data_IF_053204823149
#
_entry.id   IF_053204823149
#
_cell.length_a   1.000
_cell.length_b   1.000
_cell.length_c   1.000
_cell.angle_alpha   90.00
_cell.angle_beta   90.00
_cell.angle_gamma   90.00
#
_symmetry.space_group_name_H-M   'P 1'
#
loop_
_entity.id
_entity.type
_entity.pdbx_description
1 polymer ?
#
# COMPACT_ATOMS: atom_id res chain seq x y z
N UNK A 1 38.57 12.09 21.59
CA UNK A 1 37.69 12.53 20.86
C UNK A 1 37.66 11.07 19.86
N UNK A 2 36.60 10.35 19.85
CA UNK A 2 36.50 9.32 18.70
C UNK A 2 35.49 10.46 17.55
N UNK A 3 36.29 10.70 16.40
CA UNK A 3 35.54 11.39 15.14
C UNK A 3 34.16 10.13 14.74
N UNK A 4 33.17 10.29 14.94
CA UNK A 4 31.78 10.14 14.50
C UNK A 4 32.12 9.46 13.23
N UNK A 5 32.35 8.96 12.69
CA UNK A 5 32.74 8.33 10.66
C UNK A 5 32.76 7.06 10.59
N UNK A 6 32.42 6.01 11.88
CA UNK A 6 32.34 4.48 11.28
C UNK A 6 31.11 4.19 12.96
N UNK A 7 30.55 5.30 13.14
CA UNK A 7 29.44 4.96 13.99
C UNK A 7 28.32 4.11 13.56
N UNK A 8 27.45 3.15 13.75
CA UNK A 8 26.08 2.69 12.86
C UNK A 8 25.26 2.33 14.30
N UNK A 9 24.19 2.76 14.31
CA UNK A 9 23.14 1.92 15.08
C UNK A 9 22.20 1.05 14.56
N UNK A 10 22.00 0.15 15.55
CA UNK A 10 21.31 -0.65 14.63
C UNK A 10 19.62 -1.08 15.74
N UNK A 11 18.65 -1.19 15.41
CA UNK A 11 17.38 -0.96 16.10
C UNK A 11 16.23 -2.14 15.68
N UNK A 12 15.68 -2.75 16.24
CA UNK A 12 13.98 -3.58 15.62
C UNK A 12 13.41 -3.10 14.86
N UNK A 13 13.59 -2.10 13.77
CA UNK A 13 13.15 -1.33 13.32
C UNK A 13 11.69 -0.86 13.23
N UNK A 14 10.94 -0.50 14.36
CA UNK A 14 9.83 -0.04 15.05
C UNK A 14 10.42 1.49 15.20
N UNK A 15 8.88 2.70 15.05
CA UNK A 15 9.05 3.76 15.45
C UNK A 15 9.66 4.26 16.70
N UNK A 16 8.81 3.72 18.18
CA UNK A 16 9.82 3.70 19.38
C UNK A 16 11.54 2.93 19.17
N UNK A 17 11.82 2.41 18.48
CA UNK A 17 13.27 2.05 18.57
C UNK A 17 14.10 3.18 18.01
N UNK A 18 13.54 3.72 16.82
CA UNK A 18 14.17 5.00 16.14
C UNK A 18 14.26 6.02 17.43
N UNK A 19 12.90 6.56 18.37
CA UNK A 19 13.27 7.37 18.81
C UNK A 19 14.23 7.44 20.22
N UNK A 20 14.51 5.87 20.31
CA UNK A 20 15.46 5.51 21.22
C UNK A 20 17.20 5.41 20.82
N UNK A 21 17.13 5.40 19.81
CA UNK A 21 18.26 5.96 18.53
C UNK A 21 18.39 7.52 18.81
N UNK A 22 17.78 8.44 18.98
CA UNK A 22 18.03 9.26 18.93
C UNK A 22 17.89 9.96 20.85
N UNK A 23 17.54 9.38 21.55
CA UNK A 23 17.59 9.17 22.70
C UNK A 23 19.05 9.11 23.47
N UNK A 24 19.71 7.77 22.90
CA UNK A 24 20.84 7.15 22.94
C UNK A 24 21.81 8.45 22.08
N UNK A 25 21.68 9.15 21.32
CA UNK A 25 22.62 9.59 20.62
C UNK A 25 22.80 11.41 21.78
N UNK A 26 21.99 11.41 22.24
CA UNK A 26 21.81 12.60 22.96
C UNK A 26 22.77 12.36 24.31
N UNK A 27 22.36 10.71 24.85
CA UNK A 27 22.50 10.65 26.33
C UNK A 27 24.32 10.02 26.19
N UNK A 28 24.69 9.78 25.01
CA UNK A 28 26.08 9.69 25.01
C UNK A 28 26.80 10.62 24.49
N UNK A 29 26.04 11.39 23.66
CA UNK A 29 26.63 13.02 22.67
C UNK A 29 27.52 12.04 21.49
N UNK A 30 26.66 11.25 21.25
CA UNK A 30 27.66 10.61 19.60
C UNK A 30 26.63 10.59 18.73
N UNK A 31 26.97 10.79 17.51
CA UNK A 31 26.47 10.74 16.14
C UNK A 31 26.53 9.52 15.22
N UNK A 32 25.54 9.05 15.18
CA UNK A 32 25.87 7.95 14.00
C UNK A 32 25.26 8.58 12.80
N UNK A 33 26.53 7.48 12.26
CA UNK A 33 26.67 7.62 10.29
C UNK A 33 25.61 7.41 9.45
N UNK A 34 25.06 6.53 10.37
CA UNK A 34 23.99 5.67 9.85
C UNK A 34 22.89 4.78 10.64
N UNK A 35 21.86 5.04 10.92
CA UNK A 35 20.81 4.28 11.57
C UNK A 35 19.89 3.22 10.93
N UNK A 36 20.05 1.97 11.22
CA UNK A 36 19.46 0.99 10.22
C UNK A 36 18.92 -0.03 11.12
N UNK A 37 17.26 -0.43 10.20
CA UNK A 37 16.64 -1.61 10.87
C UNK A 37 17.51 -2.81 10.94
N UNK A 38 16.77 -3.68 11.26
CA UNK A 38 17.60 -4.80 11.14
C UNK A 38 17.60 -5.78 9.94
N UNK A 39 18.62 -5.94 9.59
CA UNK A 39 18.63 -6.29 7.91
C UNK A 39 19.11 -8.01 8.10
N UNK A 40 18.89 -9.06 7.04
CA UNK A 40 19.08 -10.15 7.03
C UNK A 40 20.60 -10.26 6.88
N UNK A 41 21.15 -9.57 6.22
CA UNK A 41 22.73 -9.06 5.89
C UNK A 41 23.54 -8.59 6.92
N UNK A 42 23.34 -9.06 7.79
CA UNK A 42 24.56 -8.96 9.12
C UNK A 42 25.99 -9.50 8.54
N UNK A 43 26.91 -8.79 7.79
CA UNK A 43 28.48 -9.26 7.71
C UNK A 43 28.88 -9.28 9.18
N UNK A 44 30.26 -10.22 9.47
CA UNK A 44 30.47 -10.57 10.77
C UNK A 44 31.68 -9.18 11.27
N UNK A 45 31.82 -8.61 9.98
CA UNK A 45 32.27 -7.18 10.61
C UNK A 45 31.61 -5.96 10.63
N UNK A 46 30.38 -6.34 11.19
CA UNK A 46 29.30 -5.15 11.40
C UNK A 46 29.57 -4.56 12.47
N UNK A 47 30.17 -3.83 12.87
CA UNK A 47 30.30 -3.07 14.30
C UNK A 47 29.40 -2.11 14.78
N UNK A 48 27.92 -2.56 14.25
CA UNK A 48 26.67 -1.44 14.31
C UNK A 48 27.00 -1.58 16.38
N UNK A 49 25.99 -0.37 16.94
CA UNK A 49 25.75 -0.70 18.31
C UNK A 49 24.40 -0.84 18.47
N UNK A 50 24.05 -1.72 18.64
CA UNK A 50 22.10 -2.11 19.10
C UNK A 50 21.92 -1.56 20.36
N UNK A 51 20.55 -0.98 19.71
CA UNK A 51 19.97 0.06 20.39
C UNK A 51 18.52 -1.06 20.96
N UNK A 52 18.16 -1.01 22.08
CA UNK A 52 16.99 -1.73 23.01
C UNK A 52 15.97 -0.80 23.06
N UNK A 53 14.73 -1.37 22.01
CA UNK A 53 13.53 -0.59 22.43
C UNK A 53 12.53 -0.06 23.81
N UNK A 54 13.03 1.02 24.04
CA UNK A 54 12.67 1.17 25.73
C UNK A 54 11.32 2.05 25.00
N UNK A 55 9.93 1.94 25.25
CA UNK A 55 8.61 2.76 25.30
C UNK A 55 8.76 4.11 26.45
N UNK A 56 9.41 4.30 27.21
CA UNK A 56 9.61 5.31 28.14
C UNK A 56 10.52 6.38 27.52
N UNK A 57 11.93 5.82 27.11
CA UNK A 57 12.52 6.62 26.30
C UNK A 57 11.59 7.40 24.93
N UNK A 58 11.61 6.95 23.91
CA UNK A 58 10.99 6.67 23.11
C UNK A 58 10.13 7.92 23.15
N UNK A 59 9.02 7.83 24.16
CA UNK A 59 8.01 8.25 24.80
C UNK A 59 8.30 10.27 25.41
N UNK A 60 9.68 10.12 25.80
CA UNK A 60 9.97 10.89 26.18
C UNK A 60 10.78 11.77 25.15
N UNK A 61 11.23 11.44 24.02
CA UNK A 61 11.87 11.83 22.72
C UNK A 61 10.74 12.48 22.46
N UNK A 62 9.24 11.85 21.80
CA UNK A 62 8.50 12.08 20.91
C UNK A 62 7.27 13.31 21.42
N UNK A 63 7.52 13.26 22.42
CA UNK A 63 6.46 14.06 23.39
C UNK A 63 7.35 15.45 23.54
N UNK A 64 8.22 15.03 23.61
CA UNK A 64 9.22 16.65 23.77
C UNK A 64 9.46 17.54 21.97
N UNK A 65 9.01 16.79 21.39
CA UNK A 65 8.89 17.51 20.07
C UNK A 65 7.88 18.33 19.63
N UNK A 66 6.36 18.26 20.38
CA UNK A 66 5.84 19.43 19.97
C UNK A 66 6.27 20.65 20.88
N UNK A 67 6.62 20.51 22.04
CA UNK A 67 6.73 21.36 23.27
C UNK A 67 8.72 22.17 22.62
N UNK A 68 9.29 21.52 22.24
CA UNK A 68 10.24 22.06 21.47
C UNK A 68 10.38 22.75 20.16
N UNK A 69 9.87 22.00 19.45
CA UNK A 69 9.91 22.31 17.59
C UNK A 69 8.08 22.69 17.51
N UNK A 70 7.69 21.52 17.27
CA UNK A 70 6.01 22.14 16.84
C UNK A 70 5.19 20.93 16.56
N UNK A 71 4.43 21.14 16.64
CA UNK A 71 3.31 19.80 16.38
C UNK A 71 3.35 19.05 15.12
N UNK A 72 3.36 20.28 14.16
CA UNK A 72 3.68 20.05 12.92
C UNK A 72 4.83 19.47 12.67
N UNK A 73 6.25 19.04 13.11
CA UNK A 73 7.25 18.68 13.13
C UNK A 73 7.17 17.31 13.87
N UNK A 74 6.05 17.14 14.73
CA UNK A 74 5.42 15.64 15.25
C UNK A 74 4.99 14.96 14.15
N UNK A 75 4.33 15.49 13.97
CA UNK A 75 3.33 14.83 12.80
C UNK A 75 4.23 14.72 11.61
N UNK A 76 5.47 15.71 11.28
CA UNK A 76 6.16 15.34 9.76
C UNK A 76 6.68 14.41 10.27
N UNK A 77 8.06 14.17 11.55
CA UNK A 77 8.80 12.76 11.87
C UNK A 77 7.82 11.49 11.62
N UNK A 78 6.35 11.80 12.88
CA UNK A 78 5.58 10.69 12.32
C UNK A 78 5.26 10.23 10.82
N UNK A 79 4.64 10.31 9.98
CA UNK A 79 4.95 10.26 8.21
C UNK A 79 6.00 10.29 7.54
N UNK A 80 7.08 10.84 8.24
CA UNK A 80 8.61 10.81 7.48
C UNK A 80 9.08 9.39 7.45
N UNK A 81 8.07 8.85 8.73
CA UNK A 81 8.90 6.96 9.51
C UNK A 81 8.18 6.35 8.12
N UNK A 82 7.48 6.51 7.83
CA UNK A 82 5.87 5.58 6.97
C UNK A 82 6.64 5.90 5.42
N UNK A 83 7.79 6.71 5.30
CA UNK A 83 7.94 6.78 3.74
C UNK A 83 8.81 5.74 3.75
N UNK A 84 9.11 5.53 1.97
CA UNK A 84 10.38 4.45 1.82
C UNK A 84 11.21 5.23 0.99
N UNK A 85 11.99 6.48 1.72
CA UNK A 85 13.07 7.28 1.32
C UNK A 85 14.44 6.53 1.72
N UNK A 86 15.18 6.37 1.18
CA UNK A 86 17.01 6.06 1.15
C UNK A 86 17.32 6.41 2.82
N UNK A 87 17.69 5.96 3.20
CA UNK A 87 18.07 6.40 4.56
C UNK A 87 17.28 7.21 5.83
N UNK A 88 16.17 7.19 5.54
CA UNK A 88 14.94 7.69 6.07
C UNK A 88 15.19 7.98 7.45
N UNK A 89 16.01 7.15 8.32
CA UNK A 89 16.03 6.58 9.76
C UNK A 89 17.10 7.90 9.98
N UNK A 90 18.05 8.01 9.65
CA UNK A 90 19.02 9.17 9.75
C UNK A 90 17.90 10.52 9.10
N UNK A 91 17.86 10.64 8.37
CA UNK A 91 17.12 11.56 8.02
C UNK A 91 16.37 12.16 8.76
N UNK A 92 15.31 11.31 9.57
CA UNK A 92 14.76 11.79 10.69
C UNK A 92 15.21 12.08 11.51
N UNK A 93 16.72 11.43 12.18
CA UNK A 93 17.03 11.96 13.45
C UNK A 93 18.16 13.18 13.22
N UNK A 94 18.72 13.17 11.62
CA UNK A 94 19.00 14.89 11.36
C UNK A 94 18.07 16.13 11.71
N UNK A 95 17.04 15.48 11.02
CA UNK A 95 16.05 16.68 11.49
C UNK A 95 15.56 16.86 12.78
N UNK A 96 15.49 15.90 14.15
CA UNK A 96 14.97 16.03 15.18
C UNK A 96 16.09 16.85 15.86
N UNK A 97 17.61 16.85 15.83
CA UNK A 97 18.93 16.87 16.06
C UNK A 97 19.31 18.81 15.70
N UNK A 98 18.53 19.11 14.41
CA UNK A 98 18.85 20.52 13.86
C UNK A 98 17.34 21.00 14.74
N UNK A 99 16.43 20.38 14.48
CA UNK A 99 15.31 20.88 15.04
C UNK A 99 15.39 21.12 16.60
N UNK A 100 15.46 20.35 17.83
CA UNK A 100 16.15 20.85 19.16
C UNK A 100 17.07 21.95 19.44
N UNK A 101 17.93 21.99 18.02
CA UNK A 101 18.94 23.26 18.39
C UNK A 101 18.41 24.27 18.38
N UNK A 102 17.76 24.33 16.90
CA UNK A 102 17.01 25.37 16.43
C UNK A 102 15.70 26.07 16.98
N UNK A 103 14.85 25.11 17.11
CA UNK A 103 13.84 25.49 17.97
C UNK A 103 12.37 25.29 16.69
N UNK A 104 11.00 25.15 16.54
CA UNK A 104 10.65 25.97 15.53
C UNK A 104 10.98 26.62 14.55
N UNK A 105 11.52 27.33 14.40
CA UNK A 105 12.59 27.55 13.09
C UNK A 105 12.92 27.05 12.06
N UNK A 106 13.43 25.44 12.39
CA UNK A 106 13.88 24.29 11.65
C UNK A 106 12.85 24.19 10.70
N UNK A 107 11.12 24.38 10.29
CA UNK A 107 10.21 24.10 9.60
C UNK A 107 10.47 24.83 8.65
N UNK A 108 10.99 26.20 8.30
CA UNK A 108 11.19 27.11 7.53
C UNK A 108 12.38 27.07 6.80
N UNK A 109 13.09 26.50 7.30
CA UNK A 109 14.48 26.72 6.61
C UNK A 109 14.39 25.24 5.18
N UNK A 110 13.83 25.82 4.41
CA UNK A 110 13.65 25.04 2.75
C UNK A 110 15.09 24.92 2.25
N UNK A 111 15.83 25.88 2.41
CA UNK A 111 17.39 26.05 2.03
C UNK A 111 18.05 24.70 3.06
N UNK A 112 17.44 23.88 3.70
CA UNK A 112 18.77 22.70 4.29
C UNK A 112 17.90 21.47 3.56
N UNK A 113 19.14 20.61 3.03
CA UNK A 113 18.60 19.86 2.35
C UNK A 113 17.62 18.47 3.13
N UNK A 114 18.17 18.66 4.46
CA UNK A 114 17.58 17.57 5.48
C UNK A 114 16.25 18.13 5.20
N UNK A 115 15.82 19.04 5.65
CA UNK A 115 14.72 19.30 6.19
C UNK A 115 13.28 19.58 4.57
N UNK A 116 14.33 19.88 3.39
CA UNK A 116 13.67 19.67 1.94
C UNK A 116 13.24 18.22 1.82
N UNK A 117 14.23 17.50 1.55
CA UNK A 117 14.13 15.85 1.72
C UNK A 117 12.77 15.51 2.39
N UNK A 118 13.32 15.97 3.52
CA UNK A 118 11.96 14.77 4.57
C UNK A 118 10.41 15.42 4.25
N UNK A 119 10.70 16.95 3.57
CA UNK A 119 9.19 17.45 3.57
C UNK A 119 8.94 16.94 2.11
N UNK A 120 9.63 16.70 1.56
CA UNK A 120 9.23 16.02 -0.13
C UNK A 120 8.95 14.22 0.04
N UNK A 121 9.92 13.60 0.85
CA UNK A 121 9.22 12.31 1.52
C UNK A 121 7.71 12.09 1.91
N UNK A 122 7.64 13.28 2.84
CA UNK A 122 6.36 13.26 3.35
C UNK A 122 5.40 13.32 2.35
N UNK A 123 5.23 14.74 1.40
CA UNK A 123 4.43 15.00 0.59
C UNK A 123 4.33 13.89 -0.65
N UNK A 124 5.22 13.11 -1.17
CA UNK A 124 5.11 12.21 -1.78
C UNK A 124 4.35 11.12 -1.03
N UNK A 125 4.44 10.61 0.22
CA UNK A 125 3.65 9.16 0.84
C UNK A 125 2.14 10.35 0.63
N UNK A 126 1.86 11.30 1.27
CA UNK A 126 0.89 11.61 1.48
C UNK A 126 -0.24 12.14 -0.13
N UNK A 127 0.25 11.91 -0.83
CA UNK A 127 0.31 12.41 -2.14
C UNK A 127 -0.38 11.11 -2.88
N UNK A 128 0.78 10.16 -2.67
CA UNK A 128 -0.17 8.38 -3.02
C UNK A 128 -0.87 7.79 -2.04
N UNK A 129 -1.05 8.27 -0.57
CA UNK A 129 -2.18 7.74 0.06
C UNK A 129 -3.39 9.09 -0.66
N UNK A 130 -3.54 9.73 -0.90
CA UNK A 130 -5.16 10.61 -1.40
C UNK A 130 -5.45 10.01 -2.54
N UNK A 131 -4.31 9.70 -3.13
CA UNK A 131 -4.86 8.74 -4.84
C UNK A 131 -5.15 7.19 -4.57
N UNK A 132 -4.53 6.96 -3.60
CA UNK A 132 -5.19 5.71 -3.31
C UNK A 132 -6.83 5.69 -2.63
N UNK A 133 -7.13 6.80 -2.15
CA UNK A 133 -8.26 6.43 -1.44
C UNK A 133 -9.22 6.27 -2.73
N UNK A 134 -9.06 7.45 -3.82
CA UNK A 134 -10.24 7.16 -5.08
C UNK A 134 -9.66 5.69 -6.06
N UNK A 135 -8.54 5.64 -6.15
CA UNK A 135 -8.18 4.24 -7.17
C UNK A 135 -8.08 2.80 -6.25
N UNK A 136 -8.45 3.02 -5.47
CA UNK A 136 -8.69 1.24 -4.41
C UNK A 136 -10.22 1.10 -5.19
N UNK A 137 -10.35 -0.89 -5.41
CA UNK A 137 -11.38 -1.26 -5.72
C UNK A 137 -11.47 -2.81 -5.39
N UNK A 138 -12.57 -2.63 -4.95
CA UNK A 138 -13.16 -3.65 -3.76
C UNK A 138 -13.71 -4.88 -4.89
N UNK A 139 -13.03 -6.14 -4.61
CA UNK A 139 -13.94 -7.32 -4.78
C UNK A 139 -14.70 -8.25 -3.69
N UNK A 140 -15.41 -8.58 -3.90
CA UNK A 140 -16.61 -9.33 -3.25
C UNK A 140 -15.99 -10.96 -3.20
N UNK A 141 -15.36 -11.16 -2.17
CA UNK A 141 -15.10 -12.38 -1.61
C UNK A 141 -15.83 -13.23 -0.51
N UNK A 142 -16.93 -14.17 -1.01
CA UNK A 142 -17.45 -14.32 0.01
C UNK A 142 -18.52 -13.10 0.39
N UNK A 143 -18.57 -12.99 2.00
CA UNK A 143 -18.63 -11.78 3.25
C UNK A 143 -17.96 -10.64 3.03
N UNK A 144 -16.47 -10.70 2.09
CA UNK A 144 -15.49 -9.84 2.77
C UNK A 144 -15.45 -9.55 1.40
N UNK A 145 -15.19 -7.69 1.42
CA UNK A 145 -14.56 -6.88 0.41
C UNK A 145 -12.80 -7.25 0.55
N UNK A 146 -12.33 -7.29 -0.30
CA UNK A 146 -11.12 -7.64 -1.24
C UNK A 146 -10.32 -6.24 -2.08
N UNK A 147 -9.33 -5.54 -1.59
CA UNK A 147 -8.56 -4.96 -2.75
C UNK A 147 -7.25 -4.96 -2.26
N UNK A 148 -6.41 -4.91 -3.60
CA UNK A 148 -4.90 -5.16 -3.29
C UNK A 148 -4.71 -3.90 -4.19
N UNK A 149 -3.16 -3.25 -3.56
CA UNK A 149 -2.43 -2.55 -3.64
C UNK A 149 -1.34 -2.43 -3.48
N UNK A 150 -0.12 -1.58 -5.04
CA UNK A 150 1.08 -1.59 -5.15
C UNK A 150 1.69 -0.13 -4.56
N UNK A 151 1.68 0.35 -3.56
CA UNK A 151 2.18 1.54 -3.74
C UNK A 151 3.72 1.46 -2.95
N UNK A 152 4.04 3.04 -3.65
CA UNK A 152 5.76 2.70 -3.18
C UNK A 152 6.13 2.82 -1.78
N UNK A 153 4.96 3.61 -0.56
CA UNK A 153 5.21 4.35 0.58
C UNK A 153 4.30 3.66 1.34
N UNK A 154 4.60 3.22 2.82
CA UNK A 154 3.95 2.52 3.47
C UNK A 154 2.53 3.75 4.24
N UNK A 155 1.58 3.28 3.08
CA UNK A 155 0.28 3.95 2.76
C UNK A 155 -0.76 3.73 4.23
N UNK A 156 -0.86 2.29 4.60
CA UNK A 156 -2.22 1.43 5.27
C UNK A 156 -2.45 2.41 6.33
N UNK A 157 -1.41 2.61 7.22
CA UNK A 157 -2.00 3.45 8.26
C UNK A 157 -2.74 5.01 8.32
N UNK A 158 -2.40 5.40 6.66
CA UNK A 158 -2.91 6.60 6.35
C UNK A 158 -4.44 5.93 5.72
N UNK A 159 -4.72 5.52 4.97
CA UNK A 159 -6.01 4.71 4.39
C UNK A 159 -6.75 4.00 5.60
N UNK A 160 -6.39 4.01 6.47
CA UNK A 160 -7.56 2.84 7.40
C UNK A 160 -8.37 3.97 7.76
N UNK A 161 -8.17 5.27 8.45
CA UNK A 161 -9.24 6.40 9.27
C UNK A 161 -10.24 6.17 8.09
N UNK A 162 -10.44 6.40 6.71
CA UNK A 162 -11.06 6.97 5.80
C UNK A 162 -11.95 5.63 5.20
N UNK A 163 -10.89 4.48 5.16
CA UNK A 163 -11.94 3.42 4.77
C UNK A 163 -12.73 2.89 6.01
N UNK A 164 -12.52 2.97 7.26
CA UNK A 164 -12.99 2.51 8.13
C UNK A 164 -14.31 3.59 8.66
N UNK A 165 -14.17 4.81 8.29
CA UNK A 165 -15.19 5.44 8.66
C UNK A 165 -16.41 5.36 7.06
N UNK A 166 -15.66 5.05 5.88
CA UNK A 166 -16.42 4.69 4.79
C UNK A 166 -17.07 4.05 4.78
N UNK A 167 -16.89 2.46 4.99
CA UNK A 167 -16.94 1.16 5.03
C UNK A 167 -17.57 0.50 6.39
N UNK A 168 -18.23 1.46 7.16
CA UNK A 168 -18.37 1.08 8.53
C UNK A 168 -19.66 0.22 8.84
N UNK A 169 -19.17 -1.16 9.73
CA UNK A 169 -20.19 -2.09 9.58
C UNK A 169 -20.09 -3.69 8.25
N UNK A 170 -19.09 -2.98 7.85
CA UNK A 170 -18.82 -4.16 6.52
C UNK A 170 -17.21 -4.88 6.85
N UNK A 171 -17.12 -5.92 6.30
CA UNK A 171 -15.88 -6.80 6.74
C UNK A 171 -15.26 -6.40 5.41
N UNK A 172 -13.76 -5.53 5.35
CA UNK A 172 -13.08 -5.16 4.53
C UNK A 172 -11.76 -5.77 4.60
N UNK A 173 -11.01 -5.73 3.79
CA UNK A 173 -9.28 -6.23 3.54
C UNK A 173 -8.68 -5.21 2.17
N UNK A 174 -7.34 -4.77 2.80
CA UNK A 174 -6.65 -4.31 2.06
C UNK A 174 -5.62 -4.43 1.73
N UNK A 175 -4.91 -5.68 0.69
CA UNK A 175 -3.49 -6.11 1.06
C UNK A 175 -2.61 -5.18 0.22
N UNK A 176 -1.47 -4.89 0.66
CA UNK A 176 -0.67 -3.74 0.26
C UNK A 176 1.01 -5.18 0.27
N UNK A 177 0.57 -5.53 -1.26
CA UNK A 177 1.84 -6.34 -2.27
C UNK A 177 2.89 -5.59 -2.08
N UNK A 178 3.48 -4.25 -1.96
CA UNK A 178 5.21 -3.98 -1.95
C UNK A 178 5.35 -4.73 -0.19
N UNK A 179 4.79 -3.94 0.16
CA UNK A 179 5.38 -4.54 2.00
C UNK A 179 4.56 -5.43 2.60
N UNK A 180 3.77 -6.66 1.91
CA UNK A 180 3.40 -7.80 2.06
C UNK A 180 2.32 -7.62 4.00
N UNK A 181 1.94 -6.59 3.58
CA UNK A 181 0.79 -6.24 4.61
C UNK A 181 -0.35 -6.18 4.31
N UNK A 182 -1.41 -6.27 5.46
CA UNK A 182 -2.88 -6.05 5.35
C UNK A 182 -3.31 -5.54 6.49
N UNK A 183 -4.34 -4.46 6.03
CA UNK A 183 -5.65 -3.71 6.51
C UNK A 183 -6.85 -4.77 6.63
N UNK A 184 -7.05 -5.38 7.74
CA UNK A 184 -8.02 -5.92 8.04
C UNK A 184 -8.95 -4.94 9.00
N UNK A 185 -10.20 -5.17 8.45
CA UNK A 185 -11.17 -4.33 9.49
C UNK A 185 -12.95 -5.18 9.35
N UNK A 186 -12.82 -5.56 11.02
CA UNK A 186 -14.09 -6.41 10.85
C UNK A 186 -14.44 -5.99 12.53
N UNK A 187 -16.03 -6.45 12.74
CA UNK A 187 -16.57 -5.42 13.90
C UNK A 187 -16.16 -4.26 14.53
N UNK A 188 -15.69 -3.34 13.69
CA UNK A 188 -15.52 -2.00 14.08
C UNK A 188 -13.87 -1.88 15.24
N UNK A 189 -13.30 -2.68 13.91
CA UNK A 189 -11.49 -3.08 14.67
C UNK A 189 -10.84 -2.87 13.31
N UNK A 190 -9.77 -2.20 13.09
CA UNK A 190 -8.74 -2.47 12.42
C UNK A 190 -7.65 -2.22 12.88
N UNK A 191 -6.88 -4.08 11.71
CA UNK A 191 -5.49 -3.93 12.61
C UNK A 191 -4.55 -4.14 11.01
N UNK A 192 -3.64 -3.97 11.52
CA UNK A 192 -2.30 -4.06 10.55
C UNK A 192 -1.69 -5.58 10.83
N UNK A 193 -1.64 -6.52 9.45
CA UNK A 193 -1.21 -7.76 9.71
C UNK A 193 0.16 -7.93 8.41
N UNK A 194 0.79 -8.38 9.15
CA UNK A 194 2.12 -8.93 8.59
C UNK A 194 1.18 -10.30 7.38
N UNK A 195 1.40 -10.50 6.05
CA UNK A 195 0.66 -11.54 5.24
C UNK A 195 1.94 -11.64 4.16
N UNK A 196 2.65 -12.57 4.52
CA UNK A 196 3.30 -13.54 3.54
C UNK A 196 2.71 -14.43 2.36
N UNK A 197 2.54 -13.03 1.22
CA UNK A 197 1.37 -13.86 -0.25
C UNK A 197 0.69 -14.37 0.09
N UNK A 198 -0.15 -13.02 -0.24
CA UNK A 198 -1.76 -13.19 -0.54
C UNK A 198 -1.94 -14.03 -2.07
N UNK A 199 -3.00 -15.63 -1.77
CA UNK A 199 -3.36 -16.03 -2.61
C UNK A 199 -4.51 -15.86 -2.72
N UNK A 200 -5.62 -15.05 -3.64
CA UNK A 200 -6.46 -14.89 -3.49
C UNK A 200 -7.27 -15.80 -3.81
N UNK A 201 -8.50 -16.47 -3.85
CA UNK A 201 -8.75 -17.36 -4.63
C UNK A 201 -9.94 -16.74 -6.17
N UNK A 202 -10.23 -17.94 -6.61
CA UNK A 202 -10.68 -17.36 -8.27
C UNK A 202 -12.05 -16.57 -8.01
N UNK A 203 -12.09 -15.18 -8.74
CA UNK A 203 -13.02 -15.06 -8.88
C UNK A 203 -14.42 -15.81 -9.14
N UNK A 204 -15.42 -15.11 -8.03
CA UNK A 204 -16.87 -15.86 -8.48
C UNK A 204 -17.39 -15.34 -9.94
N UNK A 205 -18.30 -16.32 -10.21
CA UNK A 205 -19.29 -15.64 -11.45
C UNK A 205 -20.19 -14.58 -10.79
N UNK A 206 -20.64 -14.22 -9.87
CA UNK A 206 -21.61 -13.08 -9.59
C UNK A 206 -20.26 -11.85 -9.40
N UNK A 207 -19.39 -11.54 -8.84
CA UNK A 207 -18.20 -10.83 -8.98
C UNK A 207 -17.32 -10.31 -10.62
N UNK A 208 -17.24 -11.34 -11.14
CA UNK A 208 -16.89 -11.22 -12.67
C UNK A 208 -18.00 -10.48 -13.60
N UNK A 209 -19.45 -10.60 -12.94
CA UNK A 209 -20.33 -9.88 -13.31
C UNK A 209 -20.65 -8.28 -12.93
N UNK A 210 -20.38 -8.46 -11.64
CA UNK A 210 -20.08 -6.75 -11.17
C UNK A 210 -18.56 -5.76 -12.00
N UNK A 211 -17.34 -6.66 -12.13
CA UNK A 211 -16.95 -6.58 -12.98
C UNK A 211 -17.41 -5.91 -14.60
N UNK A 212 -17.64 -6.60 -14.97
CA UNK A 212 -18.32 -6.47 -16.52
C UNK A 212 -19.33 -5.27 -16.01
N UNK A 213 -19.90 -5.15 -15.47
CA UNK A 213 -20.86 -4.10 -15.20
C UNK A 213 -20.31 -3.01 -15.05
N UNK A 214 -19.16 -2.80 -14.52
CA UNK A 214 -18.15 -1.54 -14.33
C UNK A 214 -17.66 -1.05 -15.25
N UNK A 215 -17.16 -2.08 -16.08
CA UNK A 215 -16.51 -1.70 -17.46
C UNK A 215 -17.25 -1.05 -18.08
N UNK A 216 -18.97 -1.77 -18.19
CA UNK A 216 -19.49 -1.43 -19.05
C UNK A 216 -19.99 0.08 -19.04
N UNK A 217 -20.43 0.01 -17.35
CA UNK A 217 -20.70 1.72 -16.96
C UNK A 217 -19.33 2.75 -17.22
N UNK A 218 -18.03 2.32 -16.96
CA UNK A 218 -16.98 2.89 -17.34
C UNK A 218 -17.00 3.58 -18.59
N UNK A 219 -17.42 2.78 -20.35
CA UNK A 219 -17.05 3.03 -21.09
C UNK A 219 -18.05 3.97 -21.31
N UNK A 220 -19.71 3.75 -21.34
CA UNK A 220 -20.41 4.27 -21.85
C UNK A 220 -20.65 5.97 -21.42
N UNK A 221 -19.95 6.04 -20.08
CA UNK A 221 -20.01 7.49 -19.57
C UNK A 221 -19.09 8.17 -19.87
N UNK A 222 -18.13 7.84 -20.84
CA UNK A 222 -16.94 8.00 -21.33
C UNK A 222 -17.18 9.43 -22.36
N UNK A 223 -16.94 10.74 -22.34
CA UNK A 223 -17.29 11.41 -23.32
C UNK A 223 -16.05 11.44 -24.72
N UNK A 224 -16.37 10.62 -25.29
CA UNK A 224 -15.19 10.98 -26.48
C UNK A 224 -14.72 12.06 -26.93
N UNK A 225 -15.18 13.52 -26.97
CA UNK A 225 -14.68 14.67 -27.47
C UNK A 225 -13.95 14.69 -26.41
N UNK A 226 -13.92 14.45 -25.28
CA UNK A 226 -13.09 14.71 -24.07
C UNK A 226 -11.75 13.95 -23.75
N UNK A 227 -11.92 12.49 -24.18
CA UNK A 227 -10.65 11.50 -24.22
C UNK A 227 -9.11 12.60 -24.20
N UNK A 228 -8.46 12.82 -23.38
CA UNK A 228 -7.48 13.04 -23.62
C UNK A 228 -6.11 12.11 -22.75
N UNK A 229 -5.26 11.36 -23.41
CA UNK A 229 -4.63 10.21 -22.84
C UNK A 229 -3.46 10.98 -22.36
N UNK A 230 -3.11 11.90 -22.20
CA UNK A 230 -1.79 12.79 -21.49
C UNK A 230 -2.01 12.97 -20.39
N UNK A 231 -3.35 13.54 -20.19
CA UNK A 231 -4.08 14.55 -18.97
C UNK A 231 -4.70 13.06 -17.97
N UNK A 232 -5.07 12.00 -18.76
CA UNK A 232 -5.50 10.74 -17.64
C UNK A 232 -3.94 10.17 -17.23
N UNK A 233 -2.81 10.37 -17.67
CA UNK A 233 -1.43 9.55 -17.41
C UNK A 233 -0.56 10.34 -16.05
N UNK A 234 -0.97 12.06 -16.30
CA UNK A 234 -0.86 12.86 -15.17
C UNK A 234 -1.73 13.14 -14.37
N UNK A 235 -2.99 12.34 -14.13
CA UNK A 235 -3.77 12.96 -13.09
C UNK A 235 -4.05 11.22 -12.60
N UNK A 236 -3.87 10.53 -13.39
CA UNK A 236 -3.50 8.69 -12.94
C UNK A 236 -2.37 8.00 -13.32
N UNK A 237 -1.35 8.04 -13.13
CA UNK A 237 -0.20 7.43 -13.10
C UNK A 237 -0.94 5.75 -13.53
N UNK A 238 0.05 5.70 -14.97
CA UNK A 238 0.06 4.04 -15.39
C UNK A 238 0.23 3.26 -14.06
N UNK A 239 0.82 2.98 -13.32
CA UNK A 239 1.46 2.47 -11.95
C UNK A 239 0.27 2.00 -10.94
N UNK A 240 -0.80 2.34 -11.19
CA UNK A 240 -1.64 2.22 -10.40
C UNK A 240 -2.90 1.20 -11.05
N UNK A 241 -3.02 1.49 -12.49
CA UNK A 241 -3.80 0.52 -13.57
C UNK A 241 -3.37 -0.93 -13.18
N UNK A 242 -2.60 -1.28 -12.68
CA UNK A 242 -2.09 -2.81 -12.97
C UNK A 242 -3.65 -3.35 -11.99
N UNK A 243 -3.90 -2.74 -10.81
CA UNK A 243 -4.99 -3.01 -9.44
C UNK A 243 -6.24 -2.37 -10.03
N UNK A 244 -6.83 -1.81 -11.56
CA UNK A 244 -7.81 -1.05 -11.91
C UNK A 244 -8.76 -1.91 -12.32
N UNK A 245 -10.05 -2.44 -12.14
CA UNK A 245 -10.87 -3.15 -12.82
C UNK A 245 -10.91 -2.91 -14.21
N UNK A 246 -11.01 -1.40 -14.82
CA UNK A 246 -11.28 -0.86 -15.59
C UNK A 246 -9.80 -0.90 -16.98
N UNK A 247 -8.90 -1.31 -16.14
CA UNK A 247 -7.73 -1.77 -17.38
C UNK A 247 -7.17 -2.87 -17.33
N UNK A 248 -8.04 -3.67 -15.99
CA UNK A 248 -7.59 -5.27 -16.63
C UNK A 248 -8.09 -5.96 -17.63
N UNK A 249 -6.94 -6.29 -18.79
CA UNK A 249 -7.28 -7.08 -19.75
C UNK A 249 -7.49 -8.16 -19.68
N UNK A 250 -7.54 -9.31 -17.98
CA UNK A 250 -7.41 -10.89 -17.89
C UNK A 250 -9.01 -10.89 -17.61
N UNK A 251 -9.80 -9.83 -17.31
CA UNK A 251 -11.64 -10.36 -17.27
C UNK A 251 -11.58 -10.21 -18.78
N UNK A 252 -11.18 -9.91 -19.80
CA UNK A 252 -12.00 -9.81 -21.27
C UNK A 252 -11.45 -11.39 -21.96
N UNK A 253 -10.59 -11.89 -21.47
CA UNK A 253 -10.37 -13.72 -21.32
C UNK A 253 -11.32 -14.46 -20.70
N UNK A 254 -11.57 -13.56 -19.40
CA UNK A 254 -12.60 -14.44 -19.27
C UNK A 254 -13.83 -14.84 -20.20
N UNK A 255 -14.35 -13.78 -20.60
CA UNK A 255 -15.41 -13.54 -21.29
C UNK A 255 -14.97 -14.68 -22.85
N UNK A 256 -14.36 -14.53 -22.79
CA UNK A 256 -13.89 -15.34 -24.26
C UNK A 256 -14.26 -17.14 -23.63
N UNK A 257 -13.50 -17.17 -22.40
CA UNK A 257 -14.05 -18.88 -21.74
C UNK A 257 -15.18 -18.58 -21.77
N UNK A 258 -16.31 -17.67 -20.76
CA UNK A 258 -17.21 -18.22 -20.73
C UNK A 258 -18.18 -18.18 -21.99
N UNK A 259 -17.93 -17.18 -22.92
CA UNK A 259 -18.40 -17.77 -23.89
C UNK A 259 -18.53 -18.89 -25.03
N UNK A 260 -17.34 -19.34 -24.79
CA UNK A 260 -16.54 -20.53 -25.22
C UNK A 260 -17.90 -21.92 -24.37
N UNK A 261 -17.51 -21.41 -23.39
CA UNK A 261 -18.36 -22.68 -22.45
C UNK A 261 -20.05 -22.74 -22.70
N UNK A 262 -20.54 -21.59 -22.51
CA UNK A 262 -21.70 -20.95 -22.88
C UNK A 262 -22.16 -21.94 -24.33
N UNK A 263 -21.30 -21.44 -25.35
CA UNK A 263 -21.30 -21.62 -26.61
C UNK A 263 -21.46 -23.14 -26.92
N UNK A 264 -20.52 -24.06 -26.19
CA UNK A 264 -20.27 -25.08 -26.11
C UNK A 264 -21.71 -25.96 -25.68
N UNK A 265 -22.09 -25.72 -24.60
CA UNK A 265 -23.21 -25.65 -23.46
C UNK A 265 -24.40 -25.92 -24.81
N UNK A 266 -24.88 -24.90 -25.72
CA UNK A 266 -25.86 -24.72 -26.43
C UNK A 266 -25.46 -25.61 -27.48
N UNK A 267 -24.23 -25.86 -27.95
CA UNK A 267 -24.05 -26.87 -29.16
C UNK A 267 -24.70 -28.33 -28.43
N UNK A 268 -24.34 -28.86 -27.42
CA UNK A 268 -24.64 -29.84 -26.57
C UNK A 268 -25.28 -30.14 -26.45
N UNK A 269 -26.60 -29.12 -26.10
CA UNK A 269 -28.04 -29.14 -26.06
C UNK A 269 -28.90 -29.02 -27.14
N UNK A 270 -28.29 -28.67 -28.63
CA UNK A 270 -28.97 -28.90 -29.85
C UNK A 270 -28.24 -30.59 -30.07
N UNK A 271 -27.21 -30.55 -30.00
CA UNK A 271 -26.92 -32.19 -30.85
C UNK A 271 -27.78 -33.48 -30.00
N UNK A 272 -28.20 -33.16 -28.80
CA UNK A 272 -29.43 -34.39 -28.03
C UNK A 272 -30.56 -33.74 -28.03
N UNK A 273 -30.99 -32.59 -29.48
CA UNK A 273 -32.37 -32.49 -29.79
C UNK A 273 -32.58 -33.17 -31.32
N UNK A 274 -31.34 -33.24 -31.89
CA UNK A 274 -31.33 -33.75 -33.41
C UNK A 274 -30.82 -35.33 -33.33
N UNK A 275 -30.43 -36.38 -32.33
CA UNK A 275 -30.79 -37.94 -32.02
C UNK A 275 -31.90 -38.43 -31.82
N UNK A 276 -33.33 -37.84 -32.16
CA UNK A 276 -34.70 -38.15 -31.41
C UNK A 276 -35.71 -38.36 -32.91
N UNK A 277 -34.82 -37.96 -34.33
CA UNK A 277 -35.65 -38.27 -35.43
C UNK A 277 -34.55 -39.47 -36.45
N UNK A 278 -34.07 -40.42 -36.16
CA UNK A 278 -34.31 -41.39 -37.00
C UNK A 278 -35.70 -42.46 -37.24
N UNK A 279 -36.28 -41.38 -38.40
CA UNK A 279 -37.01 -42.20 -39.40
C UNK A 279 -36.53 -43.53 -39.83
N UNK A 280 -37.04 -44.45 -39.24
CA UNK A 280 -37.04 -45.74 -39.61
C UNK A 280 -37.60 -45.83 -41.22
N UNK A 281 -37.42 -46.42 -42.42
CA UNK A 281 -38.12 -46.66 -43.62
C UNK A 281 -37.74 -47.91 -43.15
N UNK A 282 -39.30 -48.54 -43.67
CA UNK A 282 -39.32 -49.95 -43.48
C UNK A 282 -39.63 -50.53 -44.99
N UNK A 283 -38.69 -51.31 -45.51
CA UNK A 283 -38.80 -51.57 -46.70
C UNK A 283 -39.59 -52.80 -46.65
N UNK A 284 -40.66 -53.15 -47.13
CA UNK A 284 -41.81 -54.22 -47.46
C UNK A 284 -40.97 -55.35 -48.59
N UNK A 285 -40.47 -56.33 -48.46
CA UNK A 285 -40.09 -57.43 -49.46
C UNK A 285 -41.22 -58.79 -49.68
N UNK A 286 -41.48 -59.14 -50.43
CA UNK A 286 -42.21 -59.97 -50.95
C UNK A 286 -41.76 -61.33 -50.28
#
# INVERSE_FOLDING_TARGET
>A
MLDGTDLVYAYDGTFEGLMCCVFESYECKEIPCLIRPPSDQQTIFDTSKWIETDSQKADRVYNSIPVRISSEAQELVKLGFLTCEENKELLIFRFLRSGFKIGGKVMTMLTDEVVCSLQKAVRHLTSESHKFKGFIRFSVFGEALVAVIEPKNYVLPLLSAHFCDRYNGEKFMIYDKTHSVALIYQSNRAELIDIEGLTLPNVDSTEAKYRQLWKQFYNTIAIEGRTNPRCRMTLMPKRYWNQMTEFDNKSDLFQIQVQVAETKQAIANDIDKTTDKTTRYQIQGD
#
